data_IF_362727955989
#
_entry.id   IF_362727955989
#
_cell.length_a   1.000
_cell.length_b   1.000
_cell.length_c   1.000
_cell.angle_alpha   90.00
_cell.angle_beta   90.00
_cell.angle_gamma   90.00
#
_symmetry.space_group_name_H-M   'P 1'
#
loop_
_entity.id
_entity.type
_entity.pdbx_description
1 polymer ?
#
# COMPACT_ATOMS: atom_id res chain seq x y z
N UNK A 1 12.04 -16.28 18.56
CA UNK A 1 12.40 -15.98 17.04
C UNK A 1 13.05 -14.71 17.26
N UNK A 2 13.68 -14.42 15.37
CA UNK A 2 14.28 -13.16 15.70
C UNK A 2 12.69 -12.07 15.52
N UNK A 3 12.67 -10.75 15.77
CA UNK A 3 11.49 -9.91 15.78
C UNK A 3 12.23 -8.41 16.10
N UNK A 4 11.96 -7.47 14.86
CA UNK A 4 11.94 -5.73 14.94
C UNK A 4 10.83 -5.31 15.47
N UNK A 5 11.18 -4.92 16.91
CA UNK A 5 9.95 -4.21 18.73
C UNK A 5 10.02 -2.99 18.41
N UNK A 6 8.91 -2.50 18.42
CA UNK A 6 8.67 -1.15 18.78
C UNK A 6 8.37 -1.41 20.55
N UNK A 7 9.16 -1.13 21.42
CA UNK A 7 9.25 -1.31 22.65
C UNK A 7 8.48 -0.75 23.77
N UNK A 8 8.37 0.57 23.21
CA UNK A 8 7.61 1.61 24.04
C UNK A 8 7.42 2.88 23.18
N UNK A 9 6.00 3.66 23.32
CA UNK A 9 6.19 4.94 22.52
C UNK A 9 6.99 6.15 22.82
N UNK A 10 7.29 6.96 21.86
CA UNK A 10 8.09 7.91 21.47
C UNK A 10 8.80 8.30 20.39
N UNK A 11 10.18 8.67 20.62
CA UNK A 11 11.11 8.53 19.44
C UNK A 11 12.05 7.01 19.66
N UNK A 12 12.43 7.03 18.66
CA UNK A 12 13.51 5.18 18.95
C UNK A 12 12.30 4.47 19.38
N UNK A 13 12.98 3.87 20.47
CA UNK A 13 12.33 2.47 21.05
C UNK A 13 12.29 1.21 19.97
N UNK A 14 12.87 1.47 18.81
CA UNK A 14 12.71 0.04 18.05
C UNK A 14 14.06 -0.77 18.07
N UNK A 15 14.08 -1.87 18.10
CA UNK A 15 14.88 -3.03 18.26
C UNK A 15 15.07 -4.24 17.97
N UNK A 16 16.08 -5.15 17.68
CA UNK A 16 15.58 -6.07 17.01
C UNK A 16 16.05 -7.27 18.77
N UNK A 17 15.28 -7.93 18.97
CA UNK A 17 15.38 -9.41 20.19
C UNK A 17 14.79 -10.37 19.63
N UNK A 18 14.99 -11.45 20.72
CA UNK A 18 14.66 -12.68 21.14
C UNK A 18 12.80 -12.46 21.28
N UNK A 19 12.11 -12.59 20.91
CA UNK A 19 10.42 -13.07 20.87
C UNK A 19 10.16 -14.57 21.02
N UNK A 20 8.92 -14.69 22.48
CA UNK A 20 8.30 -16.26 21.86
C UNK A 20 8.09 -16.16 20.55
N UNK A 21 7.23 -17.73 20.19
CA UNK A 21 6.66 -17.60 19.14
C UNK A 21 5.46 -17.37 19.31
N UNK A 22 4.83 -16.78 18.40
CA UNK A 22 3.67 -16.60 18.45
C UNK A 22 3.00 -18.15 18.45
N UNK A 23 1.41 -18.23 19.53
CA UNK A 23 0.38 -18.51 19.47
C UNK A 23 -0.28 -19.42 18.17
N UNK A 24 -0.75 -20.73 17.89
CA UNK A 24 -1.59 -20.94 16.69
C UNK A 24 -2.86 -21.46 17.44
N UNK A 25 -3.53 -20.91 17.01
CA UNK A 25 -4.99 -21.07 17.51
C UNK A 25 -6.34 -21.67 16.64
N UNK A 26 -7.58 -22.26 16.94
CA UNK A 26 -8.00 -22.32 15.57
C UNK A 26 -8.49 -21.23 14.66
N UNK A 27 -8.84 -21.28 13.40
CA UNK A 27 -8.71 -20.18 12.70
C UNK A 27 -7.91 -19.96 12.12
N UNK A 28 -6.57 -20.02 12.55
CA UNK A 28 -5.04 -18.98 12.30
C UNK A 28 -4.50 -19.97 11.55
N UNK A 29 -3.65 -19.58 10.33
CA UNK A 29 -2.19 -19.66 9.85
C UNK A 29 -1.16 -19.26 10.28
N UNK A 30 0.20 -20.48 10.54
CA UNK A 30 1.21 -19.57 10.73
C UNK A 30 1.91 -19.59 9.42
N UNK A 31 2.70 -18.45 9.09
CA UNK A 31 3.21 -17.94 7.87
C UNK A 31 4.93 -17.91 8.30
N UNK A 32 5.65 -18.28 7.48
CA UNK A 32 7.34 -18.00 8.16
C UNK A 32 7.51 -16.82 6.90
N UNK A 33 7.79 -15.86 7.68
CA UNK A 33 7.97 -14.68 6.84
C UNK A 33 9.40 -14.83 5.61
N UNK A 34 9.20 -14.51 4.14
CA UNK A 34 10.39 -14.34 3.62
C UNK A 34 10.68 -13.07 3.49
N UNK A 35 9.76 -12.06 3.36
CA UNK A 35 9.97 -10.77 3.03
C UNK A 35 8.97 -9.94 3.59
N UNK A 36 9.26 -8.75 4.27
CA UNK A 36 8.36 -7.67 4.82
C UNK A 36 8.98 -6.23 4.51
N UNK A 37 8.23 -5.56 3.63
CA UNK A 37 8.74 -4.29 2.87
C UNK A 37 8.31 -3.39 3.92
N UNK A 38 8.64 -2.44 4.42
CA UNK A 38 8.98 -1.14 5.22
C UNK A 38 8.37 -0.07 4.09
N UNK A 39 7.06 0.69 5.06
CA UNK A 39 6.23 1.63 4.87
C UNK A 39 6.62 2.86 5.65
N UNK A 40 6.00 3.79 4.98
CA UNK A 40 6.13 5.45 5.77
C UNK A 40 5.20 5.16 7.08
N UNK A 41 4.29 4.21 7.45
CA UNK A 41 4.32 4.19 8.79
C UNK A 41 4.76 3.76 9.85
N UNK A 42 5.94 2.61 9.69
CA UNK A 42 6.61 1.87 10.15
C UNK A 42 8.05 3.29 10.44
N UNK A 43 8.41 4.24 10.07
CA UNK A 43 8.71 5.39 9.72
C UNK A 43 8.40 6.18 10.95
N UNK A 44 6.84 6.10 11.29
CA UNK A 44 5.90 7.02 12.16
C UNK A 44 6.44 6.02 13.79
N UNK A 45 6.44 5.10 13.77
CA UNK A 45 6.77 4.40 14.65
C UNK A 45 8.53 5.03 14.95
N UNK A 46 9.48 5.31 13.92
CA UNK A 46 10.63 5.17 14.82
C UNK A 46 10.90 7.22 14.92
N UNK A 47 10.01 8.06 14.61
CA UNK A 47 9.93 9.11 15.00
C UNK A 47 9.11 9.31 15.92
N UNK A 48 8.35 8.92 16.34
CA UNK A 48 7.41 9.03 17.38
C UNK A 48 6.00 9.71 17.33
N UNK A 49 5.68 10.12 15.75
CA UNK A 49 4.40 10.95 15.35
C UNK A 49 3.20 9.99 15.60
N UNK A 50 3.80 8.94 15.53
CA UNK A 50 2.25 7.75 15.57
C UNK A 50 2.30 6.88 16.77
N UNK A 51 1.40 6.79 17.83
CA UNK A 51 1.03 5.91 18.82
C UNK A 51 0.77 4.42 18.56
N UNK A 52 1.36 3.44 19.31
CA UNK A 52 1.60 2.42 18.74
C UNK A 52 0.48 1.75 20.26
N UNK A 53 0.53 0.22 19.96
CA UNK A 53 -0.07 -0.23 21.40
C UNK A 53 1.71 -1.24 21.92
N UNK A 54 2.30 -0.38 22.37
CA UNK A 54 3.79 -1.31 23.01
C UNK A 54 3.82 -2.41 23.77
N UNK A 55 4.39 -3.35 23.88
CA UNK A 55 5.45 -3.48 23.25
C UNK A 55 4.62 -4.14 21.65
N UNK A 56 4.93 -4.13 20.93
CA UNK A 56 4.59 -4.24 18.84
C UNK A 56 5.78 -4.87 18.22
N UNK A 57 5.58 -6.01 17.86
CA UNK A 57 6.32 -6.55 16.50
C UNK A 57 5.85 -5.43 15.18
N UNK A 58 6.57 -4.90 14.28
CA UNK A 58 6.61 -3.79 13.56
C UNK A 58 6.06 -4.76 12.03
N UNK A 59 5.48 -4.13 10.89
CA UNK A 59 5.54 -4.38 9.12
C UNK A 59 4.64 -4.62 9.30
N UNK A 60 3.62 -4.37 7.86
CA UNK A 60 2.26 -4.53 7.97
C UNK A 60 2.61 -5.10 5.89
N UNK A 61 3.12 -5.14 5.57
CA UNK A 61 3.71 -5.29 4.15
C UNK A 61 4.31 -6.58 4.21
N UNK A 62 3.86 -7.97 3.90
CA UNK A 62 3.86 -8.71 4.38
C UNK A 62 3.85 -10.18 3.14
N UNK A 63 4.89 -11.28 2.91
CA UNK A 63 5.10 -12.66 2.27
C UNK A 63 5.45 -13.35 2.74
N UNK A 64 5.15 -14.62 2.45
CA UNK A 64 6.26 -15.87 3.50
C UNK A 64 5.63 -16.99 2.58
N UNK A 65 6.08 -18.07 3.36
CA UNK A 65 5.11 -19.86 3.32
C UNK A 65 4.50 -19.89 3.96
N UNK A 66 2.97 -20.30 4.15
CA UNK A 66 2.64 -21.06 5.44
C UNK A 66 3.04 -22.34 5.89
N UNK A 67 3.56 -22.50 6.85
CA UNK A 67 4.38 -23.73 7.50
C UNK A 67 3.63 -24.24 8.20
N UNK A 68 2.18 -23.71 8.95
CA UNK A 68 1.27 -24.55 9.83
C UNK A 68 0.18 -23.77 9.94
N UNK A 69 -1.05 -24.93 9.50
CA UNK A 69 -2.42 -24.28 9.93
C UNK A 69 -2.88 -25.49 10.98
N UNK A 70 -3.77 -24.39 11.88
CA UNK A 70 -4.57 -24.97 12.71
C UNK A 70 -5.94 -25.74 12.35
N UNK A 71 -5.46 -26.91 13.10
CA UNK A 71 -6.48 -28.22 13.13
C UNK A 71 -8.57 -27.40 12.75
N UNK A 72 -9.08 -27.65 12.17
CA UNK A 72 -10.58 -27.47 12.30
C UNK A 72 -10.63 -25.48 11.87
N UNK A 73 -9.63 -25.37 10.45
CA UNK A 73 -10.29 -24.37 9.90
C UNK A 73 -11.30 -24.80 9.05
N UNK A 74 -12.91 -24.54 9.97
CA UNK A 74 -13.67 -24.42 9.15
C UNK A 74 -14.76 -23.25 9.02
N UNK A 75 -14.32 -22.80 8.12
CA UNK A 75 -15.24 -21.63 7.14
C UNK A 75 -15.77 -21.06 7.63
N UNK A 76 -17.09 -21.57 8.46
CA UNK A 76 -18.30 -21.15 8.92
C UNK A 76 -18.12 -20.33 10.53
N UNK A 77 -16.17 -20.93 11.34
CA UNK A 77 -15.60 -20.23 12.43
C UNK A 77 -15.01 -18.86 11.96
N UNK A 78 -14.99 -18.65 10.82
CA UNK A 78 -14.12 -17.51 10.39
C UNK A 78 -14.89 -16.51 9.84
N UNK A 79 -16.11 -16.53 10.36
CA UNK A 79 -17.51 -16.19 9.91
C UNK A 79 -17.24 -14.40 10.04
N UNK A 80 -17.51 -13.54 8.73
CA UNK A 80 -17.97 -12.21 9.28
C UNK A 80 -17.90 -11.56 8.13
N UNK A 81 -16.76 -11.78 6.79
CA UNK A 81 -16.69 -10.87 6.30
C UNK A 81 -17.55 -11.50 4.87
N UNK A 82 -18.75 -10.87 4.11
CA UNK A 82 -19.83 -10.99 3.10
C UNK A 82 -18.61 -10.94 2.15
N UNK A 83 -18.36 -11.80 1.13
CA UNK A 83 -17.70 -11.36 -0.34
C UNK A 83 -15.99 -12.49 0.02
N UNK A 84 -15.87 -12.95 -1.36
CA UNK A 84 -14.83 -13.16 -1.73
C UNK A 84 -13.83 -14.28 -1.01
N UNK A 85 -14.34 -15.16 -0.87
CA UNK A 85 -13.87 -16.33 0.00
C UNK A 85 -12.12 -16.59 -0.70
N UNK A 86 -11.40 -15.82 -0.03
CA UNK A 86 -9.98 -16.19 -0.73
C UNK A 86 -9.76 -18.07 -1.09
N UNK A 87 -8.73 -18.74 -1.91
CA UNK A 87 -8.35 -19.90 -1.99
C UNK A 87 -8.27 -20.54 -0.86
N UNK A 88 -8.74 -21.61 -0.15
CA UNK A 88 -8.57 -22.11 1.22
C UNK A 88 -6.26 -22.08 0.64
N UNK A 89 -5.79 -21.54 1.85
CA UNK A 89 -4.44 -21.57 1.80
C UNK A 89 -4.23 -23.18 2.26
N UNK A 90 -3.10 -23.75 2.29
CA UNK A 90 -2.55 -24.73 2.82
C UNK A 90 -1.08 -24.65 3.23
N UNK A 91 -0.47 -25.77 3.89
CA UNK A 91 0.73 -26.06 4.04
C UNK A 91 1.43 -26.07 2.69
N UNK A 92 2.54 -25.03 2.47
CA UNK A 92 2.87 -24.85 1.36
C UNK A 92 3.46 -23.98 0.68
N UNK A 93 1.90 -23.25 0.76
CA UNK A 93 1.70 -21.93 0.18
C UNK A 93 1.96 -20.91 -0.42
N UNK A 94 2.90 -20.45 -0.58
CA UNK A 94 2.87 -19.04 -0.91
C UNK A 94 2.23 -17.79 -0.65
N UNK A 95 2.38 -16.93 -0.18
CA UNK A 95 0.91 -15.80 0.32
C UNK A 95 1.75 -14.88 0.44
N UNK A 96 1.08 -13.73 0.25
CA UNK A 96 0.91 -12.27 0.79
C UNK A 96 -0.34 -12.03 2.12
N UNK A 97 0.16 -11.37 2.83
CA UNK A 97 -0.74 -11.18 3.98
C UNK A 97 -1.41 -9.75 3.82
N UNK A 98 -3.26 -10.19 4.17
CA UNK A 98 -3.75 -8.98 4.36
C UNK A 98 -3.58 -8.19 5.96
N UNK A 99 -3.38 -7.10 5.96
CA UNK A 99 -3.05 -5.94 7.29
C UNK A 99 -4.09 -6.37 8.12
N UNK A 100 -5.31 -6.80 8.28
CA UNK A 100 -6.58 -7.51 9.14
C UNK A 100 -6.65 -8.11 9.70
N UNK A 101 -5.98 -8.38 10.90
CA UNK A 101 -5.76 -9.40 12.10
C UNK A 101 -6.83 -9.82 12.69
N UNK A 102 -7.72 -8.82 12.78
CA UNK A 102 -9.25 -8.72 13.35
C UNK A 102 -10.06 -8.06 12.95
N UNK A 103 -11.23 -8.40 12.42
CA UNK A 103 -12.78 -8.16 12.11
C UNK A 103 -13.89 -8.36 12.51
N UNK A 104 -14.85 -7.30 13.29
CA UNK A 104 -15.70 -8.13 14.01
C UNK A 104 -16.84 -8.66 13.04
N UNK A 105 -17.33 -8.63 11.99
CA UNK A 105 -17.75 -8.91 10.71
C UNK A 105 -19.46 -8.67 11.30
N UNK A 106 -19.79 -7.96 12.05
CA UNK A 106 -21.24 -7.48 12.31
C UNK A 106 -21.72 -6.31 12.51
N UNK A 107 -20.61 -5.40 12.19
CA UNK A 107 -20.72 -4.22 12.81
C UNK A 107 -21.05 -3.47 10.89
N UNK A 108 -21.94 -2.24 10.78
CA UNK A 108 -22.57 -1.88 9.40
C UNK A 108 -21.16 -2.12 8.54
N UNK A 109 -20.00 -1.40 9.16
CA UNK A 109 -19.12 -1.44 7.96
C UNK A 109 -18.35 -2.76 7.17
N UNK A 110 -19.01 -3.63 8.14
CA UNK A 110 -18.26 -5.16 7.92
C UNK A 110 -19.19 -5.95 6.98
N UNK A 111 -20.67 -5.35 7.68
CA UNK A 111 -22.14 -6.19 6.77
C UNK A 111 -21.83 -5.20 5.03
N UNK A 112 -21.66 -3.52 5.25
CA UNK A 112 -21.79 -3.07 3.96
C UNK A 112 -20.61 -3.11 3.32
N UNK A 113 -19.20 -4.47 3.29
CA UNK A 113 -18.20 -4.53 2.59
C UNK A 113 -17.12 -3.60 2.64
N UNK A 114 -17.00 -2.75 4.10
CA UNK A 114 -16.21 -1.82 3.67
C UNK A 114 -15.38 -2.52 5.05
N UNK A 115 -14.90 -3.46 5.66
CA UNK A 115 -14.36 -3.71 6.83
C UNK A 115 -13.10 -3.13 7.36
N UNK A 116 -12.33 -2.50 6.89
CA UNK A 116 -11.24 -1.41 7.33
C UNK A 116 -12.12 -0.19 7.49
N UNK A 117 -12.71 0.29 8.05
CA UNK A 117 -13.80 1.00 8.63
C UNK A 117 -14.43 0.50 9.93
N UNK A 118 -14.26 -0.93 10.36
CA UNK A 118 -14.97 -1.82 11.51
C UNK A 118 -13.95 -0.73 12.72
N UNK A 119 -15.13 -0.77 13.63
CA UNK A 119 -14.32 -0.09 14.87
C UNK A 119 -13.80 -0.74 15.51
N UNK A 120 -13.50 -1.84 15.36
CA UNK A 120 -12.83 -2.92 16.28
C UNK A 120 -11.64 -3.68 15.10
N UNK A 121 -11.44 -3.12 14.48
CA UNK A 121 -10.52 -3.71 13.49
C UNK A 121 -9.12 -3.56 14.22
N UNK A 122 -8.04 -4.66 14.25
CA UNK A 122 -6.86 -5.02 14.43
C UNK A 122 -5.98 -5.20 13.25
N UNK A 123 -5.07 -4.37 13.15
CA UNK A 123 -4.23 -4.46 12.30
C UNK A 123 -2.60 -4.99 12.35
N UNK A 124 -1.81 -5.68 11.64
CA UNK A 124 -0.70 -6.49 12.28
C UNK A 124 0.33 -5.12 11.95
N UNK A 125 1.39 -4.99 12.54
CA UNK A 125 2.41 -4.40 12.76
C UNK A 125 1.69 -3.21 13.03
N UNK A 126 0.55 -2.48 13.38
CA UNK A 126 0.04 -0.97 14.02
C UNK A 126 -0.66 -1.58 15.46
N UNK A 127 -1.38 -2.52 15.62
CA UNK A 127 -2.31 -3.06 16.80
C UNK A 127 -2.24 -3.68 17.56
N UNK A 128 -1.94 -5.38 16.78
CA UNK A 128 -1.50 -6.28 16.70
C UNK A 128 -0.09 -6.47 16.37
N UNK A 129 0.95 -7.62 16.80
CA UNK A 129 2.08 -7.97 16.25
C UNK A 129 2.09 -8.27 14.63
N UNK A 130 3.13 -7.78 14.51
CA UNK A 130 3.43 -7.55 12.57
C UNK A 130 4.35 -8.68 12.35
N UNK A 131 5.06 -8.51 10.87
CA UNK A 131 5.88 -9.46 10.13
C UNK A 131 7.10 -9.13 10.14
N UNK A 132 7.56 -8.50 10.69
CA UNK A 132 9.39 -7.87 11.15
C UNK A 132 9.67 -8.89 12.11
N UNK A 133 9.47 -10.20 11.47
CA UNK A 133 9.84 -11.18 12.44
C UNK A 133 9.93 -12.32 11.77
N UNK A 134 10.81 -13.59 12.14
CA UNK A 134 10.65 -14.81 11.47
C UNK A 134 9.31 -15.68 10.95
N UNK A 135 8.35 -15.27 11.94
CA UNK A 135 7.08 -16.45 11.46
C UNK A 135 6.06 -15.20 12.30
N UNK A 136 4.82 -15.22 11.91
CA UNK A 136 3.53 -14.39 12.14
C UNK A 136 2.11 -15.49 11.80
N UNK A 137 1.73 -15.19 12.87
CA UNK A 137 0.25 -16.22 12.81
C UNK A 137 -0.99 -14.89 12.65
N UNK A 138 -1.90 -15.56 11.61
CA UNK A 138 -2.92 -14.90 11.09
C UNK A 138 -3.61 -15.59 10.42
N UNK A 139 -5.29 -14.71 10.41
CA UNK A 139 -6.38 -15.51 10.16
C UNK A 139 -5.92 -15.98 8.38
N UNK A 140 -7.12 -17.33 8.81
CA UNK A 140 -6.26 -17.90 7.61
C UNK A 140 -7.17 -16.86 5.94
N UNK A 141 -8.47 -16.56 6.21
CA UNK A 141 -8.72 -15.99 4.94
C UNK A 141 -7.92 -14.35 4.90
N UNK A 142 -7.18 -13.92 5.41
CA UNK A 142 -6.48 -13.12 5.51
C UNK A 142 -4.66 -13.35 4.50
N UNK A 143 -4.17 -14.73 4.81
CA UNK A 143 -3.43 -15.15 3.83
C UNK A 143 -4.19 -15.15 2.31
N UNK A 144 -3.40 -14.90 1.22
CA UNK A 144 -3.41 -14.68 0.31
C UNK A 144 -2.65 -15.47 -0.62
N UNK A 145 -2.97 -16.49 -1.64
CA UNK A 145 -1.84 -17.41 -2.86
C UNK A 145 -1.34 -16.40 -3.84
N UNK A 146 0.02 -16.02 -3.60
CA UNK A 146 0.91 -15.50 -4.56
C UNK A 146 0.83 -16.10 -6.20
N UNK A 147 0.32 -15.55 -7.45
CA UNK A 147 0.83 -16.23 -8.53
C UNK A 147 2.11 -17.01 -8.39
N UNK A 148 2.40 -18.06 -9.43
CA UNK A 148 3.32 -18.23 -9.14
C UNK A 148 4.97 -17.49 -9.50
N UNK A 149 4.70 -16.52 -10.82
CA UNK A 149 5.50 -15.71 -11.52
C UNK A 149 6.05 -14.52 -10.44
N UNK A 150 5.17 -14.25 -9.53
CA UNK A 150 5.69 -13.53 -8.54
C UNK A 150 6.60 -13.96 -7.54
N UNK A 151 7.37 -13.35 -7.06
CA UNK A 151 8.79 -13.64 -6.11
C UNK A 151 7.90 -13.37 -4.84
N UNK A 152 8.38 -14.32 -4.05
CA UNK A 152 8.33 -13.30 -2.51
C UNK A 152 8.29 -12.29 -1.93
N UNK A 153 9.48 -12.22 -2.41
CA UNK A 153 10.03 -10.11 -2.38
C UNK A 153 8.82 -9.29 -2.56
N UNK A 154 8.65 -9.76 -4.21
CA UNK A 154 7.18 -8.65 -4.36
C UNK A 154 5.92 -9.06 -4.32
N UNK A 155 6.04 -10.15 -3.66
CA UNK A 155 4.67 -10.46 -2.64
C UNK A 155 4.57 -9.62 -1.61
N UNK A 156 5.64 -8.92 -0.98
CA UNK A 156 5.79 -7.93 0.20
C UNK A 156 4.63 -6.58 -0.48
N UNK A 157 4.80 -6.17 -1.65
CA UNK A 157 4.36 -5.45 -2.20
C UNK A 157 2.73 -5.08 -2.56
N UNK A 158 2.56 -6.43 -2.45
CA UNK A 158 0.78 -6.88 -2.99
C UNK A 158 0.58 -5.56 -1.78
N UNK A 159 0.54 -5.92 -0.35
CA UNK A 159 -0.07 -4.74 0.51
C UNK A 159 -0.33 -3.78 0.04
N UNK A 160 0.82 -2.74 -0.80
CA UNK A 160 0.83 -1.29 -1.03
C UNK A 160 0.28 -1.08 -2.66
N UNK A 161 0.65 -2.28 -3.31
CA UNK A 161 -0.17 -2.30 -4.59
C UNK A 161 -1.94 -2.43 -4.38
N UNK A 162 -2.19 -3.20 -3.35
CA UNK A 162 -3.95 -3.06 -2.94
C UNK A 162 -4.86 -2.16 -2.18
N UNK A 163 -3.73 -1.04 -1.82
CA UNK A 163 -3.92 0.43 -1.24
C UNK A 163 -3.88 1.66 -2.66
N UNK A 164 -3.28 1.15 -3.95
CA UNK A 164 -3.33 1.80 -5.14
C UNK A 164 -4.63 1.25 -6.22
N UNK A 165 -4.77 -0.06 -5.97
CA UNK A 165 -6.02 -0.62 -6.14
C UNK A 165 -7.34 -0.13 -5.82
N UNK A 166 -7.36 0.30 -4.67
CA UNK A 166 -8.31 1.23 -4.02
C UNK A 166 -8.70 2.37 -4.29
N UNK A 167 -7.45 3.20 -4.30
CA UNK A 167 -7.78 4.82 -4.27
C UNK A 167 -7.87 4.94 -5.87
N UNK A 168 -7.51 4.03 -7.13
CA UNK A 168 -7.95 3.98 -8.08
C UNK A 168 -8.81 3.53 -8.90
N UNK A 169 -9.58 2.44 -8.44
CA UNK A 169 -10.56 1.80 -9.14
C UNK A 169 -11.91 1.65 -8.21
N UNK A 170 -11.70 2.15 -6.80
CA UNK A 170 -12.55 1.95 -5.97
C UNK A 170 -13.12 3.35 -5.47
N UNK A 171 -12.12 4.39 -5.66
CA UNK A 171 -12.56 5.79 -4.83
C UNK A 171 -12.34 6.78 -5.43
N UNK A 172 -11.60 6.38 -6.91
CA UNK A 172 -12.09 7.30 -8.04
C UNK A 172 -13.13 7.16 -9.18
N UNK A 173 -13.39 8.21 -9.95
CA UNK A 173 -14.14 7.96 -11.53
C UNK A 173 -13.11 7.78 -12.50
N UNK A 174 -12.25 7.12 -11.91
CA UNK A 174 -11.44 7.03 -13.90
C UNK A 174 -11.87 5.98 -14.28
N UNK A 175 -12.39 6.70 -15.73
CA UNK A 175 -12.37 5.95 -17.12
C UNK A 175 -11.69 5.66 -17.96
N UNK A 176 -11.44 4.64 -19.18
CA UNK A 176 -10.95 4.20 -20.36
C UNK A 176 -10.92 5.18 -20.91
N UNK A 177 -9.50 5.69 -21.14
CA UNK A 177 -9.52 7.07 -22.03
C UNK A 177 -9.17 8.50 -21.46
N UNK A 178 -9.77 8.73 -20.01
CA UNK A 178 -9.72 9.73 -19.18
C UNK A 178 -7.85 9.89 -18.81
N UNK A 179 -7.45 11.66 -18.63
CA UNK A 179 -6.27 11.91 -18.21
C UNK A 179 -6.08 11.46 -16.69
N UNK A 180 -5.44 10.88 -16.47
CA UNK A 180 -4.72 10.67 -15.10
C UNK A 180 -3.14 11.40 -14.58
N UNK A 181 -3.37 12.17 -13.74
CA UNK A 181 -2.18 12.76 -13.10
C UNK A 181 -1.63 12.16 -11.85
N UNK A 182 -0.65 11.61 -11.11
CA UNK A 182 0.17 11.09 -10.50
C UNK A 182 1.13 11.97 -9.96
N UNK A 183 0.69 12.48 -8.79
CA UNK A 183 2.13 12.95 -7.99
C UNK A 183 3.08 11.89 -7.22
N UNK A 184 3.88 12.19 -7.23
CA UNK A 184 5.06 11.21 -6.01
C UNK A 184 5.06 10.27 -6.91
N UNK A 185 6.44 10.12 -7.61
CA UNK A 185 6.98 8.71 -7.74
C UNK A 185 7.60 7.77 -6.88
N UNK A 186 6.72 7.75 -5.65
CA UNK A 186 7.02 6.50 -4.49
C UNK A 186 6.10 5.37 -4.60
N UNK A 187 6.68 4.43 -4.04
CA UNK A 187 5.92 3.36 -4.20
C UNK A 187 3.97 2.50 -4.39
N UNK A 188 3.83 3.65 -3.76
CA UNK A 188 2.28 3.88 -3.73
C UNK A 188 1.88 5.18 -5.13
N UNK A 189 2.31 5.72 -5.54
CA UNK A 189 2.25 6.51 -6.57
C UNK A 189 2.70 6.08 -7.90
N UNK A 190 3.99 5.03 -8.06
CA UNK A 190 4.54 3.86 -9.09
C UNK A 190 3.44 3.29 -9.46
N UNK A 191 2.67 2.46 -8.59
CA UNK A 191 1.66 0.79 -8.20
C UNK A 191 -0.07 1.84 -9.10
N UNK A 192 0.25 3.25 -8.08
CA UNK A 192 -1.31 4.01 -8.44
C UNK A 192 -1.02 4.23 -10.52
N UNK A 193 0.11 4.76 -10.68
CA UNK A 193 0.29 4.71 -12.36
C UNK A 193 0.12 3.82 -13.25
N UNK A 194 0.49 2.67 -12.70
CA UNK A 194 0.51 1.06 -13.74
C UNK A 194 -0.93 0.83 -13.28
N UNK A 195 -1.83 0.77 -12.14
CA UNK A 195 -3.22 0.36 -11.90
C UNK A 195 -4.62 1.31 -12.84
N UNK A 196 -3.82 2.57 -12.92
CA UNK A 196 -4.54 3.81 -13.70
C UNK A 196 -4.06 3.61 -15.40
N UNK A 197 -3.23 3.01 -15.72
CA UNK A 197 -2.58 2.71 -16.77
C UNK A 197 -3.32 1.50 -17.59
N UNK A 198 -3.65 0.65 -16.83
CA UNK A 198 -4.16 -1.10 -16.65
C UNK A 198 -5.67 -0.51 -16.46
N UNK A 199 -6.47 0.18 -16.19
CA UNK A 199 -7.65 0.56 -16.48
C UNK A 199 -7.77 1.28 -17.60
N UNK A 200 -6.93 1.72 -18.13
CA UNK A 200 -7.23 2.54 -19.52
C UNK A 200 -6.99 3.81 -19.63
N UNK A 201 -6.70 4.73 -18.72
CA UNK A 201 -6.70 5.67 -18.26
C UNK A 201 -4.60 6.08 -19.40
N UNK A 202 -4.53 7.62 -19.93
CA UNK A 202 -3.58 8.15 -20.33
C UNK A 202 -3.31 8.50 -19.26
N UNK A 203 -1.76 8.60 -17.93
CA UNK A 203 -1.03 8.85 -17.23
C UNK A 203 -0.04 9.38 -17.27
N UNK A 204 0.29 10.47 -16.75
CA UNK A 204 1.26 11.41 -16.05
C UNK A 204 2.16 11.26 -14.72
N UNK A 205 2.72 10.69 -15.08
CA UNK A 205 3.80 10.80 -13.59
C UNK A 205 4.41 12.10 -13.33
N UNK A 206 4.27 12.51 -12.03
CA UNK A 206 5.07 14.10 -11.72
C UNK A 206 5.89 13.70 -10.07
N UNK A 207 6.92 14.12 -10.79
CA UNK A 207 8.02 14.03 -9.48
C UNK A 207 8.78 15.46 -9.53
N UNK A 208 10.04 15.41 -8.88
CA UNK A 208 11.13 16.06 -9.04
C UNK A 208 12.43 16.08 -9.33
N UNK A 209 13.16 16.66 -10.02
CA UNK A 209 14.54 16.22 -10.62
C UNK A 209 15.10 15.25 -9.87
N UNK A 210 15.29 15.32 -8.50
CA UNK A 210 15.86 14.33 -7.37
C UNK A 210 15.10 12.78 -7.69
N UNK A 211 14.46 13.12 -8.09
CA UNK A 211 13.42 11.51 -8.85
C UNK A 211 13.76 10.65 -9.70
N UNK A 212 14.56 11.01 -10.52
CA UNK A 212 14.78 10.87 -12.00
C UNK A 212 14.97 9.36 -12.04
N UNK A 213 15.47 8.47 -11.03
CA UNK A 213 15.53 7.41 -11.25
C UNK A 213 14.24 6.54 -10.70
N UNK A 214 13.40 7.00 -10.43
CA UNK A 214 12.13 6.19 -10.32
C UNK A 214 11.47 7.02 -11.49
N UNK A 215 11.40 8.23 -11.98
CA UNK A 215 10.53 8.78 -13.27
C UNK A 215 10.71 8.08 -14.64
N UNK A 216 11.77 7.44 -14.57
CA UNK A 216 12.63 6.85 -15.56
C UNK A 216 12.10 5.06 -15.43
N UNK A 217 11.96 4.61 -14.16
CA UNK A 217 11.61 3.10 -14.34
C UNK A 217 10.19 3.20 -14.25
N UNK A 218 9.05 4.44 -14.17
CA UNK A 218 8.14 4.89 -14.96
C UNK A 218 7.87 4.84 -16.04
N UNK A 219 8.46 5.23 -16.94
CA UNK A 219 8.73 5.10 -18.39
C UNK A 219 9.17 3.58 -18.84
N UNK A 220 10.08 2.65 -17.91
CA UNK A 220 10.30 1.42 -18.17
C UNK A 220 9.04 0.64 -18.08
N UNK A 221 8.26 0.75 -17.29
CA UNK A 221 6.80 0.41 -16.66
C UNK A 221 6.02 0.27 -17.72
N UNK A 222 6.15 1.73 -18.30
CA UNK A 222 4.78 1.65 -19.44
C UNK A 222 4.27 2.69 -19.45
N UNK A 223 4.43 3.46 -18.43
CA UNK A 223 3.65 4.67 -17.81
C UNK A 223 4.43 6.09 -19.26
N UNK A 224 3.45 6.17 -20.03
CA UNK A 224 4.20 6.90 -21.54
C UNK A 224 4.37 8.59 -20.98
N UNK A 225 4.29 9.19 -19.75
CA UNK A 225 4.76 9.91 -19.38
C UNK A 225 5.00 10.47 -18.01
N UNK A 226 6.08 10.59 -17.96
CA UNK A 226 6.94 10.59 -16.52
C UNK A 226 8.11 12.06 -16.55
N UNK A 227 7.43 13.09 -15.77
CA UNK A 227 8.07 14.39 -15.97
C UNK A 227 8.87 14.94 -14.44
N UNK A 228 9.91 15.82 -14.63
CA UNK A 228 10.08 16.48 -13.01
C UNK A 228 9.97 18.10 -13.07
N UNK A 229 8.75 18.08 -12.30
CA UNK A 229 7.99 19.55 -12.58
C UNK A 229 8.72 20.55 -11.98
N UNK A 230 10.13 20.55 -11.62
CA UNK A 230 10.94 21.58 -10.98
C UNK A 230 12.14 21.94 -12.60
N UNK A 231 11.75 21.12 -13.24
CA UNK A 231 12.23 21.55 -14.71
C UNK A 231 11.52 21.39 -15.48
N UNK A 232 10.34 21.04 -15.63
CA UNK A 232 9.34 20.83 -17.11
C UNK A 232 8.86 20.96 -16.71
N UNK A 233 7.13 21.88 -17.18
CA UNK A 233 5.49 22.72 -17.53
C UNK A 233 4.93 21.41 -17.90
N UNK A 234 4.53 20.78 -16.16
CA UNK A 234 3.05 19.76 -16.02
C UNK A 234 1.96 20.65 -16.66
N UNK A 235 1.76 21.84 -16.65
CA UNK A 235 0.60 22.57 -17.21
C UNK A 235 0.41 22.36 -18.58
N UNK A 236 1.59 22.39 -18.95
CA UNK A 236 1.78 22.79 -20.43
C UNK A 236 1.25 21.54 -21.13
N UNK A 237 1.48 20.18 -20.43
CA UNK A 237 1.75 19.14 -20.98
C UNK A 237 0.80 18.39 -20.61
N UNK A 238 -0.31 18.58 -19.55
CA UNK A 238 -1.71 18.42 -19.69
C UNK A 238 -2.43 18.81 -20.44
N UNK A 239 -2.27 20.23 -20.74
CA UNK A 239 -3.39 21.29 -21.46
C UNK A 239 -3.06 20.44 -22.68
N UNK A 240 -1.63 20.01 -23.27
CA UNK A 240 -1.58 19.73 -24.51
C UNK A 240 -2.22 18.11 -24.59
N UNK A 241 -2.29 17.37 -23.66
CA UNK A 241 -2.58 16.20 -23.78
C UNK A 241 -4.50 16.04 -23.86
N UNK A 242 -4.80 17.23 -23.02
CA UNK A 242 -6.05 17.42 -22.77
C UNK A 242 -6.74 18.43 -23.38
N UNK A 243 -6.51 19.06 -24.79
CA UNK A 243 -6.71 20.28 -25.49
C UNK A 243 -7.45 21.09 -24.63
N UNK A 244 -6.41 21.77 -23.41
CA UNK A 244 -6.76 22.38 -22.48
C UNK A 244 -8.05 22.40 -21.98
N UNK A 245 -8.46 20.69 -21.51
CA UNK A 245 -9.44 21.10 -20.71
C UNK A 245 -9.22 20.47 -19.26
N UNK A 246 -7.81 20.41 -18.79
CA UNK A 246 -7.44 19.63 -17.78
C UNK A 246 -7.58 18.07 -17.41
N UNK A 247 -6.97 17.76 -16.41
CA UNK A 247 -6.94 16.33 -16.30
C UNK A 247 -7.99 16.16 -15.29
N UNK A 248 -8.57 14.36 -15.85
CA UNK A 248 -10.18 13.84 -15.15
C UNK A 248 -9.96 13.62 -13.79
N UNK A 249 -8.93 13.23 -13.24
CA UNK A 249 -8.49 12.36 -11.83
C UNK A 249 -6.81 13.34 -12.11
N UNK A 250 -6.11 13.80 -10.73
CA UNK A 250 -5.40 13.90 -10.26
C UNK A 250 -5.40 13.00 -8.64
N UNK A 251 -4.06 11.94 -8.78
CA UNK A 251 -3.77 11.42 -7.42
C UNK A 251 -2.67 12.02 -6.70
N UNK A 252 -2.99 12.90 -5.02
CA UNK A 252 -1.72 13.20 -4.48
C UNK A 252 -1.26 12.34 -3.69
N UNK A 253 -0.14 11.79 -4.05
CA UNK A 253 0.79 10.16 -3.57
C UNK A 253 1.79 10.75 -2.80
N UNK A 254 2.31 12.18 -2.58
CA UNK A 254 3.85 12.71 -2.10
C UNK A 254 3.40 13.28 -0.83
N UNK A 255 2.12 13.73 -0.40
CA UNK A 255 2.43 14.58 0.79
C UNK A 255 2.85 16.06 0.89
N UNK A 256 3.24 15.98 -0.33
CA UNK A 256 4.26 17.86 -0.58
C UNK A 256 2.82 19.11 -0.86
N UNK A 257 3.11 19.69 0.14
CA UNK A 257 2.39 21.06 0.07
C UNK A 257 1.60 21.78 -0.98
N UNK A 258 2.83 22.27 -1.94
CA UNK A 258 2.88 22.90 -3.23
C UNK A 258 2.11 21.90 -4.14
N UNK A 259 2.07 20.56 -4.26
CA UNK A 259 1.08 19.75 -4.98
C UNK A 259 -0.31 20.04 -4.63
N UNK A 260 -0.81 19.78 -3.34
CA UNK A 260 -2.26 20.08 -2.84
C UNK A 260 -2.59 21.59 -3.44
N UNK A 261 -1.66 22.54 -3.07
CA UNK A 261 -1.87 24.64 -3.57
C UNK A 261 -2.33 24.22 -5.10
N UNK A 262 -1.28 23.32 -6.21
CA UNK A 262 -1.55 23.58 -7.47
C UNK A 262 -2.33 22.69 -8.09
N UNK A 263 -2.39 21.10 -7.30
CA UNK A 263 -2.90 20.83 -8.26
C UNK A 263 -4.34 20.72 -8.54
N UNK A 264 -5.74 21.27 -7.97
CA UNK A 264 -6.97 21.81 -8.54
C UNK A 264 -6.60 22.72 -9.76
N UNK A 265 -6.12 23.49 -9.67
CA UNK A 265 -5.79 24.38 -11.48
C UNK A 265 -5.80 23.69 -12.61
N UNK A 266 -5.10 22.15 -11.96
CA UNK A 266 -4.70 21.15 -13.00
C UNK A 266 -6.15 20.58 -13.65
N UNK A 267 -6.84 20.19 -13.07
CA UNK A 267 -8.16 19.70 -13.08
C UNK A 267 -8.97 19.93 -13.65
N UNK A 268 -9.67 19.26 -14.79
CA UNK A 268 -10.85 20.08 -15.18
C UNK A 268 -12.19 20.03 -14.91
N UNK A 269 -12.70 21.48 -14.88
CA UNK A 269 -14.85 21.34 -14.59
C UNK A 269 -15.39 20.24 -14.30
N UNK A 270 -15.82 19.80 -13.32
CA UNK A 270 -16.31 18.64 -12.45
C UNK A 270 -15.41 17.27 -12.24
N UNK A 271 -13.82 17.20 -12.09
CA UNK A 271 -13.00 16.67 -12.01
C UNK A 271 -12.44 15.93 -10.73
N UNK A 272 -11.63 15.25 -10.20
CA UNK A 272 -11.52 14.78 -9.46
C UNK A 272 -10.17 14.60 -8.74
N UNK A 273 -10.28 15.14 -7.33
CA UNK A 273 -8.71 15.11 -6.68
C UNK A 273 -9.25 13.59 -5.82
N UNK A 274 -7.72 13.00 -5.66
CA UNK A 274 -8.21 11.61 -4.81
C UNK A 274 -6.22 11.86 -3.69
N UNK A 275 -6.78 12.23 -2.58
CA UNK A 275 -5.92 12.31 -1.43
C UNK A 275 -5.51 10.87 -0.88
N UNK A 276 -4.28 10.61 -0.98
CA UNK A 276 -4.08 9.25 -0.66
C UNK A 276 -2.83 9.86 0.26
N UNK A 277 -2.24 10.50 -0.01
CA UNK A 277 -0.52 10.75 1.28
C UNK A 277 -0.99 11.50 2.30
N UNK A 278 -0.49 11.13 3.63
CA UNK A 278 -0.89 11.90 4.62
C UNK A 278 0.09 13.64 4.75
N UNK A 279 -0.27 14.41 5.31
CA UNK A 279 0.36 16.00 5.15
C UNK A 279 1.09 16.02 6.76
N UNK A 280 2.12 16.08 6.70
CA UNK A 280 2.56 16.97 8.22
C UNK A 280 2.50 17.84 8.75
N UNK A 281 1.64 19.04 7.90
CA UNK A 281 0.84 20.14 8.06
C UNK A 281 -0.40 20.26 7.73
N UNK A 282 -1.48 21.47 8.05
CA UNK A 282 -2.70 21.93 7.71
C UNK A 282 -2.64 22.65 5.79
N UNK A 283 -2.48 21.84 5.03
CA UNK A 283 -1.83 22.72 3.19
C UNK A 283 -3.19 23.35 3.33
N UNK A 284 -3.15 24.41 2.65
CA UNK A 284 -4.69 25.21 2.17
C UNK A 284 -4.75 24.66 1.45
N UNK A 285 -6.64 24.40 0.73
CA UNK A 285 -7.35 23.91 -0.49
C UNK A 285 -7.74 25.44 -0.36
N UNK A 286 -8.04 25.96 -1.88
CA UNK A 286 -8.34 26.69 -2.14
C UNK A 286 -9.98 26.49 -2.54
N UNK A 287 -10.81 26.62 -1.81
CA UNK A 287 -12.59 25.84 -1.55
C UNK A 287 -13.11 26.60 -2.07
N UNK A 288 -12.86 28.01 -2.68
CA UNK A 288 -13.76 28.84 -3.90
C UNK A 288 -13.48 28.06 -5.26
N UNK A 289 -12.17 27.54 -5.61
CA UNK A 289 -11.83 27.26 -6.76
C UNK A 289 -12.82 25.68 -6.86
N UNK A 290 -12.83 25.22 -5.42
CA UNK A 290 -13.18 23.97 -5.79
C UNK A 290 -15.06 23.89 -6.16
N UNK A 291 -15.86 24.93 -5.85
CA UNK A 291 -16.72 25.29 -5.69
C UNK A 291 -17.34 25.63 -7.44
N UNK A 292 -16.30 26.37 -7.85
CA UNK A 292 -16.18 27.44 -9.17
C UNK A 292 -16.24 26.34 -10.32
N UNK A 293 -15.46 25.41 -9.81
CA UNK A 293 -15.03 24.06 -10.52
C UNK A 293 -16.36 23.07 -10.41
N UNK A 294 -16.52 22.83 -9.86
CA UNK A 294 -17.17 21.82 -9.34
C UNK A 294 -16.24 20.56 -8.93
N UNK A 295 -15.39 20.70 -8.68
CA UNK A 295 -14.53 19.64 -8.38
C UNK A 295 -14.78 18.47 -6.95
N UNK A 296 -14.58 17.16 -7.11
CA UNK A 296 -14.78 16.28 -5.87
C UNK A 296 -13.25 16.40 -5.41
N UNK A 297 -12.98 16.31 -4.12
CA UNK A 297 -12.24 15.78 -3.16
C UNK A 297 -12.00 14.34 -2.64
N UNK A 298 -11.87 13.69 -2.54
CA UNK A 298 -11.89 12.54 -2.33
C UNK A 298 -10.71 11.81 -1.23
N UNK A 299 -10.37 11.46 0.29
CA UNK A 299 -9.70 10.62 0.74
C UNK A 299 -9.67 9.37 0.37
N UNK A 300 -8.25 8.87 0.52
CA UNK A 300 -8.24 7.16 0.12
C UNK A 300 -7.42 7.06 1.25
N UNK A 301 -7.72 5.71 2.07
CA UNK A 301 -7.04 5.54 2.92
C UNK A 301 -7.53 3.49 3.28
N UNK A 302 -6.41 3.17 3.79
CA UNK A 302 -6.13 1.82 3.02
C UNK A 302 -6.75 0.63 2.26
N UNK A 303 -7.26 -0.60 2.23
CA UNK A 303 -7.61 -1.29 1.20
C UNK A 303 -9.03 -2.22 1.89
N UNK A 304 -9.55 -2.89 0.97
CA UNK A 304 -10.57 -3.87 0.94
C UNK A 304 -9.99 -5.65 0.74
N UNK A 305 -10.27 -6.60 1.25
CA UNK A 305 -9.99 -7.72 1.17
C UNK A 305 -9.97 -7.63 -0.57
N UNK A 306 -11.12 -7.56 -1.67
CA UNK A 306 -12.03 -7.24 -2.92
C UNK A 306 -10.11 -6.44 -3.52
N UNK A 307 -9.77 -5.73 -2.51
CA UNK A 307 -8.57 -4.47 -3.79
C UNK A 307 -7.46 -5.81 -3.45
N UNK A 308 -7.07 -6.56 -2.81
CA UNK A 308 -5.99 -7.75 -2.44
C UNK A 308 -6.28 -8.67 -3.96
N UNK A 309 -7.41 -9.04 -4.03
CA UNK A 309 -7.75 -10.02 -5.46
C UNK A 309 -7.76 -9.43 -6.46
N UNK A 310 -8.40 -8.02 -6.47
CA UNK A 310 -7.81 -7.19 -7.63
C UNK A 310 -6.57 -6.60 -8.16
N UNK A 311 -5.73 -6.58 -6.89
CA UNK A 311 -4.31 -6.08 -6.65
C UNK A 311 -3.43 -7.76 -7.52
N UNK A 312 -3.69 -8.44 -6.88
CA UNK A 312 -3.22 -10.02 -7.67
C UNK A 312 -3.24 -10.76 -9.09
N UNK A 313 -4.53 -10.32 -8.91
CA UNK A 313 -5.05 -10.75 -10.57
C UNK A 313 -4.58 -9.41 -11.77
N UNK A 314 -4.28 -8.32 -11.57
CA UNK A 314 -3.26 -7.39 -12.28
C UNK A 314 -1.46 -7.59 -12.08
N UNK A 315 -1.17 -8.29 -11.35
CA UNK A 315 0.09 -8.92 -11.00
C UNK A 315 0.26 -10.26 -12.28
N UNK A 316 -1.05 -11.12 -12.42
CA UNK A 316 -1.19 -12.43 -12.90
C UNK A 316 -1.13 -12.38 -13.94
N UNK A 317 -1.98 -11.22 -14.31
CA UNK A 317 -1.93 -10.66 -16.14
C UNK A 317 -0.56 -9.82 -16.13
N UNK A 318 -0.01 -9.45 -15.80
CA UNK A 318 1.48 -9.16 -16.07
C UNK A 318 1.40 -7.52 -16.59
N UNK A 319 0.01 -7.47 -15.77
CA UNK A 319 -0.71 -5.67 -15.84
C UNK A 319 0.10 -4.65 -14.83
N UNK A 320 0.47 -5.39 -13.82
CA UNK A 320 1.04 -4.40 -12.82
C UNK A 320 2.66 -5.33 -12.55
N UNK A 321 3.58 -4.31 -12.63
CA UNK A 321 4.71 -5.25 -11.83
C UNK A 321 5.28 -4.32 -10.83
N UNK A 322 6.11 -5.17 -9.79
CA UNK A 322 5.94 -5.35 -8.58
C UNK A 322 7.75 -4.75 -8.32
N UNK A 323 8.33 -6.38 -8.62
CA UNK A 323 9.58 -6.76 -8.50
C UNK A 323 10.63 -5.31 -8.84
N UNK A 324 10.13 -4.40 -10.16
CA UNK A 324 10.92 -3.26 -10.52
C UNK A 324 10.94 -2.08 -8.78
N UNK A 325 9.63 -1.93 -8.81
CA UNK A 325 9.50 -0.95 -7.62
C UNK A 325 10.67 -1.43 -6.11
N UNK A 326 10.86 -2.52 -6.26
CA UNK A 326 11.99 -2.72 -4.65
C UNK A 326 13.21 -2.00 -5.18
N UNK A 327 13.72 -0.95 -4.29
CA UNK A 327 14.86 -0.53 -4.77
C UNK A 327 16.09 -1.07 -3.50
N UNK A 328 15.79 -1.87 -2.65
CA UNK A 328 16.57 -2.05 -1.71
C UNK A 328 16.13 -3.65 -0.79
N UNK A 329 17.18 -4.36 -0.89
CA UNK A 329 16.91 -5.74 -0.56
C UNK A 329 17.83 -5.58 0.50
N UNK A 330 17.53 -5.47 2.40
CA UNK A 330 18.23 -5.54 3.09
C UNK A 330 17.63 -7.20 4.53
N UNK A 331 18.89 -7.51 4.97
CA UNK A 331 18.20 -9.11 5.93
C UNK A 331 17.67 -8.36 6.81
N UNK A 332 16.73 -8.78 7.50
CA UNK A 332 16.27 -8.44 9.29
C UNK A 332 17.03 -7.63 9.79
N UNK A 333 18.14 -8.34 10.15
CA UNK A 333 19.37 -7.35 11.00
C UNK A 333 19.42 -5.69 10.54
N UNK A 334 19.33 -5.32 9.48
CA UNK A 334 19.82 -4.06 9.05
C UNK A 334 18.28 -3.06 8.67
N UNK A 335 17.64 -3.76 9.15
CA UNK A 335 16.25 -2.67 9.82
C UNK A 335 16.37 -1.39 9.49
N UNK A 336 17.50 -0.90 10.83
CA UNK A 336 17.90 0.49 10.97
C UNK A 336 18.36 1.16 9.89
N UNK A 337 19.19 0.28 9.02
CA UNK A 337 19.51 0.69 7.79
C UNK A 337 18.56 1.07 6.73
N UNK A 338 17.54 0.13 6.73
CA UNK A 338 16.28 0.33 5.71
C UNK A 338 15.59 1.28 6.43
N UNK A 339 15.32 1.86 7.47
CA UNK A 339 14.04 3.04 7.92
C UNK A 339 15.30 4.46 7.59
N UNK A 340 16.38 4.45 7.38
CA UNK A 340 17.04 5.55 7.28
C UNK A 340 16.80 5.85 5.58
N UNK A 341 16.97 4.24 4.83
CA UNK A 341 16.88 4.72 3.20
C UNK A 341 15.42 5.18 2.79
N UNK A 342 14.62 4.83 3.77
CA UNK A 342 12.98 4.76 3.62
C UNK A 342 12.83 6.44 3.50
N UNK A 343 13.39 7.52 4.21
CA UNK A 343 13.72 8.63 4.33
C UNK A 343 13.67 9.55 2.39
N UNK A 344 14.65 8.37 2.12
CA UNK A 344 15.33 9.16 0.78
C UNK A 344 14.01 8.80 -0.54
N UNK A 345 13.20 8.14 0.08
CA UNK A 345 11.71 7.72 -1.01
C UNK A 345 11.84 6.04 -1.83
N UNK A 346 13.26 5.67 -0.71
CA UNK A 346 13.41 4.21 -1.62
C UNK A 346 12.38 3.19 -0.66
N UNK A 347 12.13 2.05 -2.02
CA UNK A 347 11.58 0.85 -1.64
C UNK A 347 11.99 -0.38 -1.18
N UNK A 348 11.96 -0.05 0.79
CA UNK A 348 12.77 -1.52 0.70
C UNK A 348 12.37 -2.59 1.78
N UNK A 349 12.55 -3.71 1.24
CA UNK A 349 11.92 -5.12 1.41
C UNK A 349 13.18 -5.71 2.33
N UNK A 350 12.60 -6.13 3.58
CA UNK A 350 13.52 -6.54 4.84
C UNK A 350 13.21 -8.01 4.39
N UNK A 351 14.38 -8.87 4.45
CA UNK A 351 14.75 -10.28 3.70
C UNK A 351 14.73 -11.37 4.88
N UNK A 352 13.88 -11.82 5.54
CA UNK A 352 13.82 -12.93 6.84
C UNK A 352 14.42 -13.99 6.66
N UNK A 353 13.82 -15.30 6.08
CA UNK A 353 14.44 -16.36 5.09
C UNK A 353 14.61 -16.27 4.16
N UNK A 354 15.78 -16.54 3.60
CA UNK A 354 16.12 -17.06 2.16
C UNK A 354 15.35 -18.62 1.53
N UNK A 355 14.51 -19.09 2.47
CA UNK A 355 13.31 -20.85 1.85
C UNK A 355 12.29 -20.38 3.03
N UNK A 356 11.79 -18.62 3.02
CA UNK A 356 10.17 -18.51 3.29
C UNK A 356 9.31 -19.29 1.96
#
# INVERSE_FOLDING_TARGET
>A
MRAVVKAANGPGHIELRHVPEPELVPGLVRVRVAAVGICGTDRRALDGSYSYRTPLILGHEVSGRVVEAAPDLDPANIAGLPGDHADKVAVGDRVTLETDAYLCGRCAACRGGNPQWCPLRKGIGTTVDGGMADEIVIRAPSARRLPDELSLTGGALVEPLAIAVRQVLERSVLHPGDLAVVFGPGAIGLAAAQVAAAAGARVVLAGRARHRERLELALQLGIPYALATDAEDLTALVDALSEGRGADVVYECSGARQVLEGAPALIRKGGQLVLVAYFDDEPPLDLRQLVEQELSVVGSRGKRPVSYTTALRLVAEGRVQLEPLVTHRLPLESWADGFELLGGGHKVVLEVSENG
#
